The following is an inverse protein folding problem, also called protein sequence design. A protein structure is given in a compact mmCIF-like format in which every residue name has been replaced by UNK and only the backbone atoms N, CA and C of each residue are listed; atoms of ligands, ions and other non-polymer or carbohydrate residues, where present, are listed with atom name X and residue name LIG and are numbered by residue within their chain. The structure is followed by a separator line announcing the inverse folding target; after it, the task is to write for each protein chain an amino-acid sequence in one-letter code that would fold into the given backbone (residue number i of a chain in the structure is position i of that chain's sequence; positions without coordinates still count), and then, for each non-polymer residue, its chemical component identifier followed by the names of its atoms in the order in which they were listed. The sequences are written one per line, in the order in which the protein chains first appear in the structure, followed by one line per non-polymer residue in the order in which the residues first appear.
data_IF_097011713998
#
_entry.id   IF_097011713998
#
_cell.length_a   1.000
_cell.length_b   1.000
_cell.length_c   1.000
_cell.angle_alpha   90.00
_cell.angle_beta   90.00
_cell.angle_gamma   90.00
#
_symmetry.space_group_name_H-M   'P 1'
#
loop_
_entity.id
_entity.type
_entity.pdbx_description
1 polymer ?
#
# COMPACT_ATOMS: atom_id res chain seq x y z
N UNK A 1 73.03 -46.89 -82.13
CA UNK A 1 71.85 -47.58 -81.55
C UNK A 1 71.72 -47.10 -80.36
N UNK A 2 71.91 -45.89 -79.64
CA UNK A 2 71.13 -44.73 -79.03
C UNK A 2 70.73 -45.56 -77.92
N UNK A 3 71.08 -44.96 -76.37
CA UNK A 3 70.02 -44.31 -76.02
C UNK A 3 70.40 -43.41 -74.66
N UNK A 4 70.77 -41.98 -74.38
CA UNK A 4 70.70 -41.45 -73.27
C UNK A 4 69.44 -41.34 -72.07
N UNK A 5 69.98 -41.89 -71.28
CA UNK A 5 68.69 -41.60 -69.91
C UNK A 5 68.77 -40.08 -69.21
N UNK A 6 67.51 -39.45 -70.29
CA UNK A 6 67.21 -38.27 -69.16
C UNK A 6 66.28 -38.11 -67.96
N UNK A 7 67.29 -38.13 -66.76
CA UNK A 7 66.16 -37.51 -65.53
C UNK A 7 65.62 -37.02 -65.23
N UNK A 8 63.97 -37.22 -65.89
CA UNK A 8 62.95 -35.52 -65.21
C UNK A 8 63.08 -34.99 -64.09
N UNK A 9 63.19 -34.22 -63.83
CA UNK A 9 62.42 -33.38 -62.58
C UNK A 9 61.17 -32.92 -62.56
N UNK A 10 59.82 -33.42 -61.41
CA UNK A 10 58.93 -33.09 -61.63
C UNK A 10 58.83 -31.31 -61.04
N UNK A 11 58.47 -30.97 -61.63
CA UNK A 11 58.30 -29.44 -60.45
C UNK A 11 57.16 -29.31 -60.41
N UNK A 12 56.84 -29.04 -59.07
CA UNK A 12 55.83 -28.90 -58.39
C UNK A 12 54.80 -27.86 -58.29
N UNK A 13 53.80 -27.71 -59.05
CA UNK A 13 52.82 -26.87 -59.54
C UNK A 13 51.91 -26.18 -58.42
N UNK A 14 52.73 -25.07 -57.44
CA UNK A 14 51.53 -24.81 -56.70
C UNK A 14 50.29 -23.59 -57.22
N UNK A 15 49.43 -23.87 -57.44
CA UNK A 15 48.09 -22.99 -57.61
C UNK A 15 48.50 -22.12 -56.73
N UNK A 16 48.04 -20.96 -58.15
CA UNK A 16 48.12 -19.21 -57.59
C UNK A 16 46.41 -19.77 -56.25
N UNK A 17 46.92 -19.70 -55.12
CA UNK A 17 45.60 -19.08 -54.42
C UNK A 17 44.10 -17.80 -54.88
N UNK A 18 43.57 -18.10 -55.14
CA UNK A 18 42.55 -17.12 -56.02
C UNK A 18 42.29 -16.46 -54.73
N UNK A 19 42.38 -14.97 -54.58
CA UNK A 19 42.68 -14.31 -53.60
C UNK A 19 40.96 -13.94 -53.41
N UNK A 20 40.50 -13.98 -54.36
CA UNK A 20 38.87 -13.48 -54.21
C UNK A 20 37.88 -14.73 -53.81
N UNK A 21 38.90 -15.85 -53.33
CA UNK A 21 37.75 -16.68 -52.53
C UNK A 21 38.53 -16.60 -51.18
N UNK A 22 39.55 -16.49 -50.91
CA UNK A 22 39.96 -15.87 -49.59
C UNK A 22 38.97 -14.60 -48.85
N UNK A 23 39.38 -13.31 -50.05
CA UNK A 23 38.62 -11.92 -49.66
C UNK A 23 36.97 -11.97 -49.62
N UNK A 24 36.28 -13.49 -50.38
CA UNK A 24 34.80 -13.35 -50.07
C UNK A 24 34.48 -14.42 -48.63
N UNK A 25 35.33 -15.27 -48.41
CA UNK A 25 35.64 -16.15 -47.39
C UNK A 25 35.58 -15.48 -45.66
N UNK A 26 36.56 -14.56 -45.92
CA UNK A 26 36.93 -13.61 -44.76
C UNK A 26 35.77 -12.82 -44.66
N UNK A 27 35.12 -11.49 -45.94
CA UNK A 27 33.75 -10.93 -45.95
C UNK A 27 32.69 -11.78 -44.88
N UNK A 28 32.47 -12.99 -45.14
CA UNK A 28 31.70 -13.73 -45.12
C UNK A 28 31.29 -14.01 -43.52
N UNK A 29 33.07 -14.52 -43.28
CA UNK A 29 33.23 -14.45 -41.83
C UNK A 29 32.53 -12.95 -40.51
N UNK A 30 33.37 -12.00 -41.02
CA UNK A 30 33.18 -10.83 -40.62
C UNK A 30 31.92 -10.38 -40.60
N UNK A 31 30.47 -10.56 -41.69
CA UNK A 31 29.16 -10.16 -41.06
C UNK A 31 28.64 -11.49 -40.36
N UNK A 32 29.65 -12.66 -40.30
CA UNK A 32 28.50 -13.67 -39.27
C UNK A 32 29.02 -13.04 -37.48
N UNK A 33 30.35 -12.49 -37.77
CA UNK A 33 30.55 -11.97 -36.59
C UNK A 33 29.87 -10.78 -35.90
N UNK A 34 29.53 -9.72 -37.06
CA UNK A 34 28.53 -8.63 -36.64
C UNK A 34 27.29 -9.23 -36.59
N UNK A 35 26.73 -9.97 -36.94
CA UNK A 35 25.34 -10.25 -36.71
C UNK A 35 25.50 -10.88 -35.23
N UNK A 36 26.36 -12.02 -35.09
CA UNK A 36 26.68 -12.84 -33.47
C UNK A 36 26.74 -11.49 -32.20
N UNK A 37 27.73 -10.69 -32.80
CA UNK A 37 28.02 -9.42 -31.74
C UNK A 37 26.84 -8.58 -31.37
N UNK A 38 25.36 -8.05 -32.51
CA UNK A 38 24.22 -7.53 -32.14
C UNK A 38 22.91 -8.87 -31.34
N UNK A 39 23.65 -9.77 -31.67
CA UNK A 39 22.70 -10.98 -30.99
C UNK A 39 22.97 -11.02 -29.82
N UNK A 40 24.40 -10.65 -29.20
CA UNK A 40 24.42 -10.99 -28.04
C UNK A 40 24.25 -9.23 -27.17
N UNK A 41 24.30 -8.59 -27.78
CA UNK A 41 24.00 -7.14 -27.34
C UNK A 41 22.64 -6.82 -26.79
N UNK A 42 21.30 -7.68 -27.97
CA UNK A 42 20.10 -7.49 -27.97
C UNK A 42 19.54 -8.50 -26.99
N UNK A 43 20.01 -9.72 -26.61
CA UNK A 43 19.90 -10.46 -25.79
C UNK A 43 20.53 -10.60 -24.32
N UNK A 44 21.21 -9.24 -23.62
CA UNK A 44 22.20 -9.14 -22.75
C UNK A 44 21.18 -7.95 -22.07
N UNK A 45 20.74 -8.24 -21.35
CA UNK A 45 19.63 -7.42 -20.11
C UNK A 45 20.50 -6.22 -19.94
N UNK A 46 20.08 -4.86 -20.33
CA UNK A 46 21.15 -3.96 -19.81
C UNK A 46 21.31 -3.64 -18.16
N UNK A 47 22.21 -3.62 -17.89
CA UNK A 47 22.80 -2.95 -16.39
C UNK A 47 21.58 -2.22 -15.20
N UNK A 48 20.78 -1.78 -15.69
CA UNK A 48 19.85 -0.78 -15.35
C UNK A 48 18.68 -2.43 -14.69
N UNK A 49 18.08 -2.93 -15.75
CA UNK A 49 17.25 -4.20 -15.44
C UNK A 49 18.05 -5.13 -14.53
N UNK A 50 19.36 -5.03 -14.64
CA UNK A 50 19.85 -6.22 -13.29
C UNK A 50 20.04 -6.26 -12.42
N UNK A 51 20.05 -4.61 -12.02
CA UNK A 51 19.59 -3.53 -10.63
C UNK A 51 18.41 -3.44 -9.97
N UNK A 52 17.36 -3.80 -11.25
CA UNK A 52 15.75 -4.00 -10.53
C UNK A 52 15.76 -5.37 -10.23
N UNK A 53 16.34 -6.39 -10.90
CA UNK A 53 15.73 -7.94 -9.97
C UNK A 53 16.81 -7.74 -8.64
N UNK A 54 17.95 -7.28 -8.36
CA UNK A 54 18.44 -7.21 -7.03
C UNK A 54 17.61 -6.44 -6.20
N UNK A 55 17.19 -5.72 -6.59
CA UNK A 55 16.48 -4.64 -5.81
C UNK A 55 15.08 -5.34 -5.25
N UNK A 56 14.43 -6.24 -6.38
CA UNK A 56 13.41 -6.48 -6.07
C UNK A 56 13.31 -8.28 -5.18
N UNK A 57 14.86 -8.64 -5.12
CA UNK A 57 15.02 -10.20 -4.11
C UNK A 57 15.48 -9.39 -3.17
N UNK A 58 16.02 -8.07 -2.93
CA UNK A 58 15.93 -7.73 -1.82
C UNK A 58 14.65 -7.26 -0.54
N UNK A 59 14.16 -7.35 -1.03
CA UNK A 59 12.64 -6.41 -0.47
C UNK A 59 11.79 -7.90 -0.35
N UNK A 60 12.18 -8.50 0.99
CA UNK A 60 11.44 -9.72 0.96
C UNK A 60 10.61 -9.31 1.94
N UNK A 61 10.40 -8.29 2.53
CA UNK A 61 9.46 -7.82 3.23
C UNK A 61 7.84 -8.11 2.37
N UNK A 62 6.69 -8.62 2.06
CA UNK A 62 5.26 -8.34 2.08
C UNK A 62 4.71 -7.23 1.83
N UNK A 63 5.30 -6.07 2.71
CA UNK A 63 4.86 -4.73 2.64
C UNK A 63 5.44 -4.02 3.02
N UNK A 64 4.91 -2.80 2.36
CA UNK A 64 5.91 -1.68 2.33
C UNK A 64 5.20 -0.14 3.61
N UNK A 65 5.86 -0.27 4.80
CA UNK A 65 5.62 0.36 6.02
C UNK A 65 5.90 2.35 5.92
N UNK A 66 4.85 2.98 6.24
CA UNK A 66 4.60 4.29 6.31
C UNK A 66 4.64 4.35 7.54
N UNK A 67 5.32 5.43 7.97
CA UNK A 67 4.67 6.35 9.59
C UNK A 67 4.47 7.45 8.66
N UNK A 68 2.83 7.43 9.17
CA UNK A 68 2.17 8.92 8.96
C UNK A 68 1.80 9.43 10.49
N UNK A 69 2.50 10.39 10.19
CA UNK A 69 2.60 11.79 11.31
C UNK A 69 0.98 12.77 11.21
N UNK A 70 0.24 13.31 11.45
CA UNK A 70 -0.81 14.14 11.58
C UNK A 70 -1.00 15.07 12.63
N UNK A 71 -1.82 16.02 12.83
CA UNK A 71 -2.00 17.17 13.59
C UNK A 71 -3.77 16.55 13.96
N UNK A 72 -4.41 17.14 14.84
CA UNK A 72 -5.61 17.05 15.57
C UNK A 72 -6.19 17.87 13.64
N UNK A 73 -6.60 18.81 13.51
CA UNK A 73 -7.22 19.33 12.55
C UNK A 73 -7.01 18.45 11.14
N UNK A 74 -6.01 17.87 10.74
CA UNK A 74 -5.67 17.09 9.76
C UNK A 74 -6.32 15.40 10.01
N UNK A 75 -6.47 15.29 10.84
CA UNK A 75 -7.07 13.91 11.25
C UNK A 75 -8.65 14.33 11.70
N UNK A 76 -9.30 15.63 12.16
CA UNK A 76 -10.43 15.68 12.09
C UNK A 76 -10.73 15.78 10.68
N UNK A 77 -10.20 16.77 10.02
CA UNK A 77 -10.74 17.25 8.40
C UNK A 77 -10.77 15.22 7.86
N UNK A 78 -10.04 14.74 8.07
CA UNK A 78 -9.79 13.07 7.26
C UNK A 78 -11.11 12.03 7.63
N UNK A 79 -10.79 12.21 8.90
CA UNK A 79 -12.91 11.61 9.40
C UNK A 79 -13.57 12.50 8.63
N UNK A 80 -13.75 13.92 8.90
CA UNK A 80 -15.08 14.91 8.82
C UNK A 80 -15.31 13.89 7.39
N UNK A 81 -14.27 14.29 6.35
CA UNK A 81 -14.26 13.61 4.85
C UNK A 81 -14.80 12.32 4.38
N UNK A 82 -14.20 11.27 5.28
CA UNK A 82 -15.30 9.91 5.37
C UNK A 82 -16.24 9.91 6.12
N UNK A 83 -16.78 10.64 7.16
CA UNK A 83 -18.07 10.60 7.56
C UNK A 83 -18.92 11.31 6.44
N UNK A 84 -18.53 12.11 5.74
CA UNK A 84 -19.65 12.93 5.03
C UNK A 84 -19.60 11.96 3.67
N UNK A 85 -18.40 11.45 3.20
CA UNK A 85 -18.85 10.54 2.03
C UNK A 85 -20.00 9.44 1.97
N UNK A 86 -19.82 8.79 3.48
CA UNK A 86 -21.01 7.76 3.81
C UNK A 86 -22.41 7.75 4.39
N UNK A 87 -22.52 9.09 4.31
CA UNK A 87 -24.27 9.93 4.40
C UNK A 87 -24.69 9.36 3.48
N UNK A 88 -25.72 8.97 3.26
CA UNK A 88 -26.90 9.26 2.13
C UNK A 88 -28.01 9.76 2.64
N UNK A 89 -28.85 10.73 1.98
CA UNK A 89 -29.55 12.22 1.62
C UNK A 89 -30.40 12.22 2.86
N UNK A 90 -31.35 10.88 2.81
CA UNK A 90 -32.06 10.18 4.41
C UNK A 90 -31.29 10.28 5.73
N UNK A 91 -30.36 10.20 5.67
CA UNK A 91 -29.02 10.11 6.93
C UNK A 91 -28.91 10.97 7.62
N UNK A 92 -28.88 10.65 9.04
CA UNK A 92 -28.34 11.43 10.27
C UNK A 92 -27.19 12.44 10.08
N UNK A 93 -26.80 14.01 9.90
CA UNK A 93 -26.00 14.51 10.09
C UNK A 93 -25.32 14.52 10.80
N UNK A 94 -23.79 14.31 10.79
CA UNK A 94 -23.24 14.01 12.03
C UNK A 94 -21.31 14.84 11.53
N UNK A 95 -21.14 15.63 12.41
CA UNK A 95 -19.45 16.03 12.27
C UNK A 95 -18.81 15.77 13.72
N UNK A 96 -17.39 15.42 13.25
CA UNK A 96 -16.60 14.79 14.19
C UNK A 96 -15.85 16.31 14.34
N UNK A 97 -15.31 16.72 15.91
CA UNK A 97 -14.02 17.45 16.12
C UNK A 97 -13.21 16.62 17.04
N UNK A 98 -11.84 17.31 16.80
CA UNK A 98 -10.66 17.34 17.81
C UNK A 98 -10.37 18.25 18.76
N UNK A 99 -10.45 18.19 20.07
CA UNK A 99 -9.68 19.38 20.59
C UNK A 99 -9.23 18.58 22.05
N UNK A 100 -9.61 18.84 22.83
CA UNK A 100 -9.05 18.32 24.34
C UNK A 100 -9.34 16.95 24.41
N UNK A 101 -10.55 16.31 23.45
CA UNK A 101 -11.55 15.28 23.63
C UNK A 101 -11.85 15.08 22.13
N UNK A 102 -12.06 13.72 21.83
CA UNK A 102 -13.06 13.62 20.67
C UNK A 102 -14.53 13.61 20.30
N UNK A 103 -15.09 14.46 20.17
CA UNK A 103 -16.18 14.52 20.30
C UNK A 103 -17.25 14.29 18.86
N UNK A 104 -18.32 14.05 19.18
CA UNK A 104 -19.27 13.15 17.67
C UNK A 104 -20.56 13.79 18.02
N UNK A 105 -20.90 14.78 16.88
CA UNK A 105 -22.08 15.46 17.23
C UNK A 105 -22.59 15.52 16.17
N UNK A 106 -24.66 14.80 16.22
CA UNK A 106 -25.10 15.37 14.97
C UNK A 106 -26.55 15.72 15.31
N UNK A 107 -27.67 14.72 14.40
CA UNK A 107 -28.92 14.73 14.71
C UNK A 107 -29.41 13.29 14.42
N UNK A 108 -30.09 12.21 15.46
CA UNK A 108 -30.69 11.35 15.14
C UNK A 108 -31.91 10.98 15.59
N UNK A 109 -32.82 10.19 14.98
CA UNK A 109 -34.23 9.62 15.85
C UNK A 109 -33.83 8.06 17.23
N UNK A 110 -34.63 8.92 18.07
CA UNK A 110 -34.34 8.26 19.03
C UNK A 110 -35.68 7.66 19.88
N UNK A 111 -36.11 6.77 19.78
CA UNK A 111 -37.80 6.18 20.37
C UNK A 111 -38.64 7.14 19.51
N UNK A 112 -38.56 7.22 18.06
CA UNK A 112 -39.57 8.21 17.33
C UNK A 112 -39.52 9.53 17.06
N UNK A 113 -38.71 9.99 17.89
CA UNK A 113 -38.65 11.76 17.77
C UNK A 113 -36.74 12.14 17.54
N UNK A 114 -36.95 13.12 16.44
CA UNK A 114 -35.64 13.59 15.97
C UNK A 114 -34.78 14.51 17.46
N UNK A 115 -33.86 14.23 17.64
CA UNK A 115 -32.92 14.58 18.71
C UNK A 115 -31.25 14.74 18.44
N UNK A 116 -31.07 16.40 18.73
CA UNK A 116 -29.16 16.63 18.83
C UNK A 116 -28.68 15.46 19.55
N UNK A 117 -27.64 15.23 19.22
CA UNK A 117 -26.45 14.57 20.27
C UNK A 117 -25.06 14.79 20.03
N UNK A 118 -24.88 14.95 21.20
CA UNK A 118 -23.81 14.82 21.65
C UNK A 118 -22.56 14.22 22.25
N UNK A 119 -21.52 13.20 21.69
CA UNK A 119 -20.98 12.45 22.39
C UNK A 119 -19.37 12.83 22.72
N UNK A 120 -18.96 13.13 23.61
CA UNK A 120 -17.93 12.92 24.37
C UNK A 120 -16.65 12.00 25.05
N UNK A 121 -15.79 11.36 23.68
CA UNK A 121 -14.95 10.70 24.08
C UNK A 121 -13.56 10.88 24.04
N UNK A 122 -12.76 10.03 25.02
CA UNK A 122 -11.27 9.70 25.35
C UNK A 122 -10.81 8.98 24.93
N UNK A 123 -10.19 9.19 23.43
CA UNK A 123 -9.36 8.11 22.45
C UNK A 123 -8.20 7.93 23.61
N UNK A 124 -7.79 6.73 23.27
CA UNK A 124 -6.88 5.86 23.69
C UNK A 124 -6.15 4.63 23.14
N UNK A 125 -5.20 4.64 22.29
CA UNK A 125 -4.95 2.82 22.08
C UNK A 125 -4.58 1.80 22.52
N UNK A 126 -5.03 0.78 21.94
CA UNK A 126 -5.05 -0.52 22.71
C UNK A 126 -3.19 -1.08 22.11
N UNK A 127 -3.49 -2.80 22.98
CA UNK A 127 -1.87 -3.14 22.65
C UNK A 127 -1.91 -3.30 20.86
N UNK A 128 -2.73 -3.85 20.56
CA UNK A 128 -2.61 -3.64 18.85
C UNK A 128 -2.64 -2.08 17.82
N UNK A 129 -2.89 -1.41 18.91
CA UNK A 129 -2.93 -0.37 18.21
C UNK A 129 -4.40 0.35 17.37
N UNK A 130 -5.52 -0.57 17.54
CA UNK A 130 -6.64 -0.24 17.66
C UNK A 130 -6.89 1.40 18.28
N UNK A 131 -8.47 1.90 17.93
CA UNK A 131 -8.65 2.83 18.71
C UNK A 131 -9.69 2.07 19.69
N UNK A 132 -9.66 2.92 21.18
CA UNK A 132 -10.70 2.64 21.94
C UNK A 132 -10.79 3.82 22.46
N UNK A 133 -12.45 4.34 22.39
CA UNK A 133 -12.59 5.61 22.85
C UNK A 133 -13.81 5.27 23.66
N UNK A 134 -13.21 6.23 24.89
CA UNK A 134 -14.03 6.15 26.12
C UNK A 134 -14.86 7.28 26.23
N UNK A 135 -16.33 6.60 26.72
CA UNK A 135 -16.89 7.63 26.23
C UNK A 135 -17.25 8.23 27.74
N UNK A 136 -17.29 9.69 27.76
CA UNK A 136 -17.28 10.40 29.03
C UNK A 136 -18.70 10.78 29.70
N UNK A 137 -19.27 11.31 28.61
CA UNK A 137 -20.77 11.71 28.90
C UNK A 137 -21.33 11.98 27.43
N UNK A 138 -22.68 12.02 27.60
CA UNK A 138 -23.57 11.76 26.16
C UNK A 138 -24.69 13.01 26.50
N UNK A 139 -24.79 13.85 25.72
CA UNK A 139 -25.64 14.92 25.56
C UNK A 139 -26.86 14.78 24.60
N UNK A 140 -28.17 14.26 25.20
CA UNK A 140 -29.33 14.21 24.06
C UNK A 140 -30.30 15.47 24.12
N UNK A 141 -29.84 16.52 23.47
CA UNK A 141 -30.60 17.93 23.31
C UNK A 141 -30.28 18.79 24.49
N UNK A 142 -30.54 18.56 25.75
CA UNK A 142 -30.64 19.37 26.71
C UNK A 142 -30.32 18.37 28.10
N UNK A 143 -30.39 17.31 27.62
CA UNK A 143 -30.40 16.42 28.73
C UNK A 143 -29.12 15.42 28.56
N UNK A 144 -28.07 15.07 29.76
CA UNK A 144 -27.34 14.42 29.87
C UNK A 144 -27.70 13.11 30.05
N UNK A 145 -27.50 11.91 29.28
CA UNK A 145 -27.79 10.76 29.33
C UNK A 145 -26.44 9.70 30.04
N UNK A 146 -26.67 8.58 30.57
CA UNK A 146 -26.08 7.79 30.96
C UNK A 146 -25.26 6.87 29.69
N UNK A 147 -23.64 7.09 29.68
CA UNK A 147 -23.02 6.79 28.05
C UNK A 147 -23.40 5.20 28.10
N UNK A 148 -23.51 4.62 29.05
CA UNK A 148 -23.99 2.64 28.96
C UNK A 148 -25.17 2.76 28.56
N UNK A 149 -26.39 3.72 28.96
CA UNK A 149 -27.60 3.21 28.17
C UNK A 149 -27.73 3.39 26.50
N UNK A 150 -26.99 5.11 26.72
CA UNK A 150 -27.06 5.19 25.12
C UNK A 150 -26.43 4.27 24.06
N UNK A 151 -25.34 3.88 24.58
CA UNK A 151 -24.15 2.75 24.14
C UNK A 151 -24.89 1.12 23.48
N UNK A 152 -25.78 1.34 24.34
CA UNK A 152 -26.75 0.12 24.38
C UNK A 152 -27.92 0.25 23.67
N UNK A 153 -28.61 1.47 23.61
CA UNK A 153 -29.20 1.20 22.18
C UNK A 153 -28.74 1.25 21.18
N UNK A 154 -27.71 2.49 21.18
CA UNK A 154 -26.61 1.84 19.52
C UNK A 154 -26.63 0.64 18.76
N UNK A 155 -25.89 -0.15 19.76
CA UNK A 155 -25.67 -1.37 20.33
C UNK A 155 -26.79 -2.19 19.12
N UNK A 156 -27.54 -1.90 19.47
CA UNK A 156 -28.79 -2.98 19.54
C UNK A 156 -29.75 -2.84 18.33
N UNK A 157 -29.86 -1.43 18.03
CA UNK A 157 -30.65 -0.83 17.02
C UNK A 157 -29.95 0.02 15.49
N UNK A 158 -28.32 -0.11 15.89
CA UNK A 158 -27.31 0.27 14.46
C UNK A 158 -26.37 -0.92 13.82
N UNK A 159 -26.58 -0.86 12.76
CA UNK A 159 -25.55 -2.32 12.37
C UNK A 159 -24.14 -0.82 12.24
N UNK A 160 -22.98 -1.28 12.79
CA UNK A 160 -21.65 -0.83 12.43
C UNK A 160 -20.90 -1.12 12.08
N UNK A 161 -21.35 -2.53 11.58
CA UNK A 161 -19.97 -3.57 11.17
C UNK A 161 -18.91 -4.15 11.72
N UNK A 162 -17.99 -4.49 10.90
CA UNK A 162 -17.22 -5.56 11.85
C UNK A 162 -16.06 -4.34 12.33
N UNK A 163 -15.90 -3.22 12.44
CA UNK A 163 -14.93 -2.13 12.02
C UNK A 163 -15.31 -1.70 13.83
N UNK A 164 -16.56 -1.46 14.25
CA UNK A 164 -16.43 -1.29 15.31
C UNK A 164 -16.96 -1.92 16.38
N UNK A 165 -17.23 -2.18 17.32
CA UNK A 165 -17.63 -2.88 18.39
C UNK A 165 -17.52 -1.90 19.64
N UNK A 166 -19.26 -2.25 20.44
CA UNK A 166 -19.69 -0.94 21.87
C UNK A 166 -19.30 -2.56 22.66
N UNK A 167 -19.14 -2.21 23.85
CA UNK A 167 -18.92 -2.55 25.18
C UNK A 167 -19.49 -0.88 26.09
N UNK A 168 -21.51 -1.39 25.91
CA UNK A 168 -22.18 -0.68 26.58
C UNK A 168 -21.75 -0.41 27.91
N UNK A 169 -21.59 -1.39 28.63
CA UNK A 169 -21.25 -1.89 30.38
C UNK A 169 -19.84 -1.25 30.83
N UNK A 170 -19.04 -0.60 29.76
CA UNK A 170 -18.07 0.08 30.31
C UNK A 170 -17.63 1.15 29.68
N UNK A 171 -18.89 1.15 29.22
CA UNK A 171 -19.06 2.68 27.90
C UNK A 171 -17.46 2.82 27.53
N UNK A 172 -17.24 1.84 25.89
CA UNK A 172 -16.58 1.69 25.24
C UNK A 172 -16.77 1.55 24.01
N UNK A 173 -16.47 2.17 22.95
CA UNK A 173 -16.25 2.12 21.86
C UNK A 173 -15.45 2.05 21.29
N UNK A 174 -14.66 0.24 20.86
CA UNK A 174 -13.20 -0.33 20.02
C UNK A 174 -13.16 -0.53 18.40
N UNK A 175 -12.12 0.44 17.79
CA UNK A 175 -12.23 0.95 16.77
C UNK A 175 -11.58 -0.35 16.19
N UNK A 176 -11.51 -1.29 15.19
CA UNK A 176 -10.69 -2.10 14.44
C UNK A 176 -10.25 -1.60 13.17
N UNK A 177 -9.31 -1.16 13.12
CA UNK A 177 -8.31 -0.32 12.20
C UNK A 177 -8.17 -1.05 10.84
N UNK A 178 -7.93 -1.96 11.26
CA UNK A 178 -7.56 -3.29 9.94
C UNK A 178 -9.03 -3.49 9.01
N UNK A 179 -9.98 -3.34 9.88
CA UNK A 179 -11.21 -4.16 9.26
C UNK A 179 -11.54 -3.10 8.39
N UNK A 180 -11.55 -1.57 8.76
CA UNK A 180 -11.79 -0.27 7.36
C UNK A 180 -10.79 -0.67 6.63
N UNK A 181 -9.78 -1.11 6.11
CA UNK A 181 -8.73 -1.11 5.09
C UNK A 181 -9.01 -3.07 4.33
N UNK A 182 -9.87 -3.89 5.33
CA UNK A 182 -9.57 -4.96 4.96
C UNK A 182 -9.53 -5.17 3.40
N UNK A 183 -10.40 -4.82 2.71
CA UNK A 183 -10.42 -4.79 1.19
C UNK A 183 -9.51 -5.15 0.64
N UNK A 184 -8.49 -3.88 0.70
CA UNK A 184 -7.35 -3.14 -0.02
C UNK A 184 -6.47 -4.40 0.79
N UNK A 185 -6.26 -4.53 1.67
CA UNK A 185 -5.01 -5.56 2.30
C UNK A 185 -3.90 -4.75 3.16
N UNK A 186 -4.47 -3.47 3.15
CA UNK A 186 -3.45 -2.95 4.09
C UNK A 186 -3.97 -2.79 5.32
N UNK A 187 -2.97 -2.69 6.45
CA UNK A 187 -3.10 -2.51 7.76
C UNK A 187 -2.88 -1.31 8.23
N UNK A 188 -3.04 -0.27 9.52
CA UNK A 188 -3.32 -0.18 9.92
C UNK A 188 -3.00 0.19 11.88
N UNK A 189 -2.09 0.54 12.13
CA UNK A 189 -1.26 0.80 13.78
C UNK A 189 -1.62 1.85 14.23
N UNK A 190 -1.94 2.49 15.31
CA UNK A 190 -1.62 3.42 15.84
C UNK A 190 -0.36 3.16 16.94
N UNK A 191 0.51 4.41 16.54
CA UNK A 191 1.62 4.51 17.34
C UNK A 191 1.75 5.43 18.33
N UNK A 192 1.02 6.32 18.27
CA UNK A 192 0.61 7.44 19.01
C UNK A 192 -0.98 8.08 18.85
N UNK A 193 -1.56 8.78 19.84
CA UNK A 193 -2.73 9.41 19.53
C UNK A 193 -2.79 10.57 21.05
N UNK A 194 -1.97 11.17 21.15
CA UNK A 194 -2.44 12.40 22.31
C UNK A 194 -2.68 13.58 21.84
N UNK A 195 -3.91 13.87 22.06
CA UNK A 195 -4.47 14.96 21.66
C UNK A 195 -3.89 16.61 22.06
N UNK A 196 -3.39 16.35 23.33
CA UNK A 196 -3.58 17.34 24.22
C UNK A 196 -1.52 18.04 23.45
N UNK A 197 -0.81 17.25 23.38
CA UNK A 197 0.33 17.24 22.41
C UNK A 197 0.68 17.58 20.87
N UNK A 198 -0.65 16.89 20.84
CA UNK A 198 -0.80 17.02 18.85
C UNK A 198 -0.12 16.11 18.58
N UNK A 199 0.64 14.78 19.41
CA UNK A 199 1.19 13.79 18.67
C UNK A 199 0.50 12.55 18.07
N UNK A 200 -0.51 12.50 16.94
CA UNK A 200 -0.90 11.64 16.50
C UNK A 200 -0.07 11.01 15.01
N UNK A 201 0.17 9.69 15.45
CA UNK A 201 1.00 8.40 14.70
C UNK A 201 0.75 7.31 14.56
N UNK A 202 0.26 7.34 13.02
CA UNK A 202 0.22 5.92 12.71
C UNK A 202 1.33 5.27 11.40
N UNK A 203 1.45 3.48 12.17
CA UNK A 203 1.91 3.05 10.82
C UNK A 203 1.00 2.45 9.81
N UNK A 204 1.36 2.71 8.85
CA UNK A 204 0.35 1.79 7.72
C UNK A 204 1.05 0.69 6.60
N UNK A 205 0.91 -0.38 6.63
CA UNK A 205 1.89 -1.59 6.06
C UNK A 205 0.74 -1.45 4.34
N UNK A 206 1.60 -1.06 3.77
CA UNK A 206 0.99 -1.58 1.95
C UNK A 206 1.17 -2.90 1.56
N UNK A 207 0.12 -3.77 0.98
CA UNK A 207 0.58 -4.83 0.28
C UNK A 207 1.53 -4.88 -0.88
N UNK A 208 2.59 -5.24 -1.11
CA UNK A 208 3.71 -5.51 -2.15
C UNK A 208 2.92 -6.33 -3.32
N UNK A 209 2.48 -7.58 -2.67
CA UNK A 209 1.80 -8.50 -3.71
C UNK A 209 0.45 -8.26 -3.44
N UNK A 210 -0.41 -9.01 -4.45
CA UNK A 210 -1.81 -9.75 -4.43
C UNK A 210 -1.92 -10.74 -4.21
#
# INVERSE_FOLDING_TARGET
MILTEHKRKTVKLTKPANPWKWAFAILLGLVIAFFMFIFVKVTTPSVDQNKIVEKTEASADKYADLSVSMNKDQLEAAINYYLKQNQTKDSIRYRFLLDKSAILMGTTKILGANVSFTLYTKPVLDSDGNIVLNAKSVAIGSLNAPPSFVLGYVKNNYDLGRWAKIDSKRSKIMLDLNQLTKKQGIKVRGQSLNLQTDDIRFNVSIPLDK
#
